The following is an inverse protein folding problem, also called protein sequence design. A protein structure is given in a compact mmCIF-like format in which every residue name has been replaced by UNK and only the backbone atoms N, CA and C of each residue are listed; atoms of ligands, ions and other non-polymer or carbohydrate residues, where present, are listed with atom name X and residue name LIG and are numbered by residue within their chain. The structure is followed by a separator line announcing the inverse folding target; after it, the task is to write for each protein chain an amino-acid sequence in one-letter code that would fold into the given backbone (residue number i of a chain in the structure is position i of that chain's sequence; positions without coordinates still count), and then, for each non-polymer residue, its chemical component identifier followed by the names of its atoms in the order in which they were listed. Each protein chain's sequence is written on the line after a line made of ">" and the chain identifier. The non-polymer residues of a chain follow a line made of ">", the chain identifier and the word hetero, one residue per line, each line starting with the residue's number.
data_IF_827476510032
#
_entry.id   IF_827476510032
#
_cell.length_a   1.000
_cell.length_b   1.000
_cell.length_c   1.000
_cell.angle_alpha   90.00
_cell.angle_beta   90.00
_cell.angle_gamma   90.00
#
_symmetry.space_group_name_H-M   'P 1'
#
loop_
_entity.id
_entity.type
_entity.pdbx_description
1 polymer ?
#
# COMPACT_ATOMS: atom_id res chain seq x y z
N UNK A 1 -5.40 -8.27 8.33
CA UNK A 1 -4.48 -7.47 6.98
C UNK A 1 -4.84 -6.89 6.13
N UNK A 2 -6.37 -7.66 5.08
CA UNK A 2 -7.09 -7.66 4.24
C UNK A 2 -7.59 -5.85 4.04
N UNK A 3 -8.39 -5.91 5.66
CA UNK A 3 -9.31 -4.95 5.96
C UNK A 3 -8.52 -3.71 6.42
N UNK A 4 -7.28 -3.85 7.00
CA UNK A 4 -6.75 -2.42 7.02
C UNK A 4 -5.73 -2.07 5.86
N UNK A 5 -5.75 -3.01 4.66
CA UNK A 5 -4.89 -2.46 3.53
C UNK A 5 -6.59 -1.55 2.79
N UNK A 6 -7.14 -1.71 3.03
CA UNK A 6 -8.63 -1.53 2.59
C UNK A 6 -8.96 -0.02 3.26
N UNK A 7 -8.70 0.14 4.25
CA UNK A 7 -8.65 1.42 5.35
C UNK A 7 -7.71 2.06 5.12
N UNK A 8 -6.58 1.76 4.69
CA UNK A 8 -5.14 2.81 4.19
C UNK A 8 -5.95 3.34 2.77
N UNK A 9 -6.20 2.43 1.87
CA UNK A 9 -6.55 2.83 1.04
C UNK A 9 -7.91 4.05 0.23
N UNK A 10 -8.66 3.98 1.48
CA UNK A 10 -9.89 4.53 1.52
C UNK A 10 -9.33 5.99 2.34
N UNK A 11 -8.83 5.95 3.59
CA UNK A 11 -7.61 7.42 3.78
C UNK A 11 -7.04 8.09 3.08
N UNK A 12 -6.19 7.03 2.24
CA UNK A 12 -5.73 7.98 1.38
C UNK A 12 -5.89 8.79 0.03
N UNK A 13 -7.25 7.88 -0.04
CA UNK A 13 -8.20 9.21 -0.93
C UNK A 13 -8.75 10.16 -1.01
N UNK A 14 -9.14 9.75 0.31
CA UNK A 14 -9.90 11.11 1.54
C UNK A 14 -8.89 12.35 2.05
N UNK A 15 -7.59 11.76 2.04
CA UNK A 15 -6.40 12.61 2.21
C UNK A 15 -6.24 13.71 1.00
N UNK A 16 -6.13 13.15 0.07
CA UNK A 16 -6.11 13.80 -1.40
C UNK A 16 -7.12 14.93 -1.60
N UNK A 17 -8.42 14.50 -1.08
CA UNK A 17 -9.36 15.40 -0.70
C UNK A 17 -9.16 16.64 -0.08
N UNK A 18 -8.67 17.02 0.95
CA UNK A 18 -8.27 17.78 2.04
C UNK A 18 -6.97 18.64 1.74
N UNK A 19 -5.83 18.12 1.07
CA UNK A 19 -4.32 18.69 0.57
C UNK A 19 -4.74 20.17 -0.01
N UNK A 20 -4.16 21.45 1.10
CA UNK A 20 -3.96 22.42 0.50
C UNK A 20 -3.39 22.87 -1.30
N UNK A 21 -3.02 21.55 -1.66
CA UNK A 21 -2.37 21.69 -3.01
C UNK A 21 -2.43 20.84 -3.89
N UNK A 22 -2.84 20.87 -5.09
CA UNK A 22 -2.69 20.34 -6.11
C UNK A 22 -1.51 19.05 -6.96
N UNK A 23 -1.51 18.41 -7.72
CA UNK A 23 -0.47 17.82 -8.60
C UNK A 23 0.40 18.69 -9.56
N UNK A 24 -0.57 19.56 -9.98
CA UNK A 24 0.07 20.70 -10.86
C UNK A 24 0.87 21.93 -10.31
N UNK A 25 0.33 22.29 -9.35
CA UNK A 25 0.63 23.61 -8.40
C UNK A 25 2.00 23.43 -8.83
N UNK A 26 2.90 22.70 -8.13
CA UNK A 26 4.28 23.31 -7.37
C UNK A 26 5.05 21.49 -8.05
N UNK A 27 6.59 21.42 -7.97
CA UNK A 27 7.12 20.53 -8.45
C UNK A 27 7.11 19.71 -7.04
N UNK A 28 6.76 19.97 -5.61
CA UNK A 28 6.51 19.10 -4.62
C UNK A 28 5.08 18.53 -4.57
N UNK A 29 4.20 18.90 -5.33
CA UNK A 29 2.83 18.72 -5.48
C UNK A 29 2.64 17.78 -6.77
N UNK A 30 3.41 18.00 -7.57
CA UNK A 30 4.02 16.56 -8.98
C UNK A 30 4.60 15.15 -8.23
N UNK A 31 5.89 15.62 -7.18
CA UNK A 31 6.60 14.70 -6.79
C UNK A 31 5.55 13.65 -5.87
N UNK A 32 4.99 14.61 -4.94
CA UNK A 32 4.41 13.76 -3.71
C UNK A 32 3.26 13.13 -3.84
N UNK A 33 2.35 13.68 -5.28
CA UNK A 33 1.36 12.46 -5.82
C UNK A 33 2.07 11.60 -6.71
N UNK A 34 2.81 11.83 -7.24
CA UNK A 34 3.33 10.19 -8.10
C UNK A 34 3.84 9.65 -7.07
N UNK A 35 4.88 9.90 -5.54
CA UNK A 35 5.42 8.64 -5.15
C UNK A 35 4.05 8.20 -4.26
N UNK A 36 3.11 8.51 -3.67
CA UNK A 36 2.31 8.68 -2.75
C UNK A 36 1.27 7.66 -3.66
N UNK A 37 1.04 8.29 -5.13
CA UNK A 37 -0.08 7.44 -6.19
C UNK A 37 0.51 5.98 -6.78
N UNK A 38 1.71 6.06 -6.93
CA UNK A 38 2.54 4.92 -7.18
C UNK A 38 2.56 3.68 -5.95
N UNK A 39 2.77 4.37 -5.23
CA UNK A 39 3.28 3.26 -3.58
C UNK A 39 1.25 2.91 -3.74
N UNK A 40 0.34 3.60 -3.69
CA UNK A 40 -0.89 3.26 -3.57
C UNK A 40 -1.45 2.05 -4.73
N UNK A 41 -0.74 2.28 -5.53
CA UNK A 41 -1.07 1.13 -6.31
C UNK A 41 -0.61 -0.48 -6.09
N UNK A 42 0.53 -0.37 -5.61
CA UNK A 42 1.41 -1.36 -5.06
C UNK A 42 0.81 -1.90 -3.92
N UNK A 43 0.37 -0.76 -3.27
CA UNK A 43 -0.77 -1.46 -1.73
C UNK A 43 -2.06 -1.94 -2.40
N UNK A 44 -2.86 -1.62 -3.47
CA UNK A 44 -3.90 -1.86 -4.46
C UNK A 44 -3.48 -3.53 -4.08
N UNK A 45 -2.73 -3.62 -5.33
CA UNK A 45 -1.61 -4.75 -5.79
C UNK A 45 -1.51 -6.31 -4.63
N UNK A 46 -0.66 -5.59 -3.24
CA UNK A 46 -0.79 -6.26 -2.53
C UNK A 46 -2.52 -6.45 -1.39
N UNK A 47 -3.29 -5.60 -1.57
CA UNK A 47 -4.23 -6.11 -1.20
C UNK A 47 -5.51 -7.37 -2.25
N UNK A 48 -4.90 -7.15 -3.33
CA UNK A 48 -5.60 -8.16 -4.22
C UNK A 48 -5.13 -9.68 -3.92
N UNK A 49 -3.62 -9.27 -3.65
CA UNK A 49 -2.51 -10.76 -3.34
C UNK A 49 -3.23 -11.33 -2.21
N UNK A 50 -3.18 -10.60 -1.40
CA UNK A 50 -3.84 -11.04 0.28
C UNK A 50 -5.49 -11.74 -0.03
N UNK A 51 -6.23 -11.03 -0.96
CA UNK A 51 -7.40 -11.39 -0.95
C UNK A 51 -7.35 -12.87 -1.55
N UNK A 52 -6.75 -13.01 -2.64
CA UNK A 52 -6.60 -14.16 -3.32
C UNK A 52 -6.02 -15.08 -2.61
N UNK A 53 -5.06 -14.55 -1.82
CA UNK A 53 -4.34 -15.55 -0.94
C UNK A 53 -4.96 -16.28 0.07
N UNK A 54 -6.03 -15.15 0.67
CA UNK A 54 -7.04 -15.66 2.19
C UNK A 54 -8.11 -16.78 1.17
N UNK A 55 -8.78 -16.03 0.15
CA UNK A 55 -9.65 -17.54 -0.57
C UNK A 55 -9.18 -18.72 -1.11
N UNK A 56 -8.09 -18.83 -1.70
CA UNK A 56 -7.44 -19.96 -1.71
C UNK A 56 -7.32 -20.65 -0.29
N UNK A 57 -6.30 -20.32 0.53
CA UNK A 57 -6.48 -20.10 2.17
C UNK A 57 -7.23 -20.80 2.69
N UNK A 58 -9.25 -20.38 2.46
CA UNK A 58 -9.87 -20.69 2.90
C UNK A 58 -10.84 -21.77 2.19
N UNK A 59 -9.91 -22.36 0.40
CA UNK A 59 -10.60 -23.86 -0.29
C UNK A 59 -8.98 -24.91 0.40
N UNK A 60 -8.87 -24.35 1.11
CA UNK A 60 -7.56 -25.79 2.12
C UNK A 60 -6.57 -25.90 0.90
N UNK A 61 -5.99 -25.27 0.06
CA UNK A 61 -4.65 -25.28 -1.23
C UNK A 61 -3.73 -25.03 -0.41
N UNK A 62 -3.40 -24.65 0.84
CA UNK A 62 -1.92 -24.52 1.67
C UNK A 62 -1.98 -25.55 2.86
N UNK A 63 -0.98 -25.82 3.34
CA UNK A 63 -0.79 -26.17 4.21
C UNK A 63 1.27 -26.23 4.91
N UNK A 64 1.76 -26.73 6.09
CA UNK A 64 2.63 -26.74 6.58
C UNK A 64 3.91 -26.75 5.42
N UNK A 65 3.61 -27.37 4.57
CA UNK A 65 4.53 -27.90 3.70
C UNK A 65 4.89 -27.12 2.26
N UNK A 66 3.46 -26.54 1.66
CA UNK A 66 3.01 -26.13 0.70
C UNK A 66 2.56 -24.53 0.99
N UNK A 67 3.35 -23.44 1.50
CA UNK A 67 3.10 -22.17 2.00
C UNK A 67 3.65 -21.05 1.37
N UNK A 68 4.71 -21.58 0.37
CA UNK A 68 5.65 -20.61 -0.75
C UNK A 68 4.11 -19.25 -0.98
N UNK A 69 3.34 -19.46 -1.68
CA UNK A 69 2.56 -18.48 -2.13
C UNK A 69 2.15 -17.60 -0.40
N UNK A 70 2.00 -17.91 0.06
CA UNK A 70 1.34 -17.08 1.42
C UNK A 70 3.27 -16.06 1.82
N UNK A 71 4.08 -16.93 1.96
CA UNK A 71 5.64 -16.33 2.56
C UNK A 71 5.86 -14.90 1.58
N UNK A 72 5.51 -15.59 0.11
CA UNK A 72 5.78 -14.71 -1.10
C UNK A 72 4.72 -13.44 -0.76
N UNK A 73 3.13 -13.65 -0.88
CA UNK A 73 2.36 -12.45 0.00
C UNK A 73 2.88 -11.99 0.93
N UNK A 74 3.64 -12.34 2.51
CA UNK A 74 3.62 -11.62 3.14
C UNK A 74 4.81 -11.03 2.59
N UNK A 75 5.96 -11.42 2.47
CA UNK A 75 7.10 -10.78 2.00
C UNK A 75 6.78 -9.43 0.79
N UNK A 76 5.88 -9.18 0.19
CA UNK A 76 5.46 -8.25 -0.98
C UNK A 76 4.36 -7.62 0.31
N UNK A 77 3.62 -7.67 1.40
CA UNK A 77 3.08 -6.62 2.01
C UNK A 77 4.01 -6.44 2.85
N UNK A 78 5.07 -7.03 3.16
CA UNK A 78 6.38 -6.15 3.87
C UNK A 78 6.81 -5.42 3.23
N UNK A 79 7.32 -5.32 2.17
CA UNK A 79 8.14 -4.53 0.96
C UNK A 79 6.91 -3.27 0.98
N UNK A 80 5.89 -3.72 0.63
CA UNK A 80 5.09 -2.09 0.61
C UNK A 80 5.04 -1.26 1.87
N UNK A 81 4.62 -1.98 3.13
CA UNK A 81 4.98 -1.07 4.54
C UNK A 81 6.26 -0.41 4.88
N UNK A 82 7.11 -0.99 4.33
CA UNK A 82 8.71 -0.28 4.80
C UNK A 82 8.78 0.98 3.78
N UNK A 83 8.56 0.69 2.72
CA UNK A 83 8.50 1.78 1.91
C UNK A 83 7.38 2.73 2.01
N UNK A 84 6.19 2.51 2.42
CA UNK A 84 5.39 3.66 3.07
C UNK A 84 6.13 4.10 4.61
N UNK A 85 6.61 3.64 5.56
CA UNK A 85 7.22 4.55 6.38
C UNK A 85 8.28 5.36 5.94
N UNK A 86 9.41 4.84 5.05
CA UNK A 86 10.43 5.81 4.21
C UNK A 86 9.62 7.14 3.53
N UNK A 87 8.30 7.11 3.17
CA UNK A 87 7.30 7.88 2.26
C UNK A 87 7.02 9.07 3.49
N UNK A 88 6.33 8.12 4.62
CA UNK A 88 5.51 8.91 5.33
C UNK A 88 6.72 10.04 6.11
N UNK A 89 7.72 9.46 6.81
CA UNK A 89 9.02 10.26 7.20
C UNK A 89 9.37 11.39 5.95
N UNK A 90 9.69 10.91 4.94
CA UNK A 90 9.95 12.11 3.94
C UNK A 90 9.18 13.13 3.31
N UNK A 91 7.74 12.68 3.65
CA UNK A 91 6.82 13.82 3.05
C UNK A 91 6.03 14.34 4.03
N UNK A 92 5.91 13.93 5.24
CA UNK A 92 4.95 14.08 5.83
C UNK A 92 5.67 14.79 7.54
N UNK A 93 6.57 14.32 7.42
CA UNK A 93 7.18 14.97 9.53
C UNK A 93 8.85 15.36 8.83
N UNK A 94 9.45 15.64 7.41
CA UNK A 94 10.42 15.98 7.60
C UNK A 94 10.03 17.46 6.84
N UNK A 95 10.67 18.41 7.63
CA UNK A 95 10.14 19.96 7.30
C UNK A 95 11.09 20.11 5.52
N UNK A 96 9.70 20.35 4.96
CA UNK A 96 10.39 20.92 3.52
C UNK A 96 9.98 22.30 3.13
#
# INVERSE_FOLDING_TARGET
>A
TLVMGLVFLTLQIYDYTQLPFRADDTVFGTTFYTLTGFHGAHVTGGVMFIFVALMRSLGGQFDAENHEAIEACSMYWHFVDVVWVALFVILYVIPT
#
